data_IF_695548217929
#
_entry.id   IF_695548217929
#
_cell.length_a   1.000
_cell.length_b   1.000
_cell.length_c   1.000
_cell.angle_alpha   90.00
_cell.angle_beta   90.00
_cell.angle_gamma   90.00
#
_symmetry.space_group_name_H-M   'P 1'
#
loop_
_entity.id
_entity.type
_entity.pdbx_description
1 polymer ?
#
# COMPACT_ATOMS: atom_id res chain seq x y z
N UNK A 1 40.98 -23.97 -4.83
CA UNK A 1 41.71 -23.23 -3.09
C UNK A 1 42.52 -22.40 -3.77
N UNK A 2 42.41 -20.80 -4.10
CA UNK A 2 43.71 -20.04 -4.15
C UNK A 2 43.50 -18.87 -4.01
N UNK A 3 43.47 -18.32 -2.59
CA UNK A 3 43.14 -17.08 -1.95
C UNK A 3 43.63 -15.95 -2.33
N UNK A 4 42.89 -14.85 -2.87
CA UNK A 4 43.30 -13.22 -2.19
C UNK A 4 44.61 -12.59 -3.01
N UNK A 5 44.91 -11.13 -3.31
CA UNK A 5 44.06 -10.25 -2.57
C UNK A 5 43.30 -9.14 -3.34
N UNK A 6 42.83 -8.18 -2.60
CA UNK A 6 41.47 -7.26 -3.16
C UNK A 6 42.70 -5.98 -3.82
N UNK A 7 42.17 -5.16 -4.74
CA UNK A 7 42.89 -3.42 -5.02
C UNK A 7 42.16 -2.45 -4.09
N UNK A 8 42.50 -2.44 -3.04
CA UNK A 8 42.49 -0.61 -2.56
C UNK A 8 43.56 -0.09 -2.93
N UNK A 9 43.40 1.17 -3.54
CA UNK A 9 43.99 2.47 -3.47
C UNK A 9 43.59 3.86 -4.62
N UNK A 10 43.30 4.42 -3.71
CA UNK A 10 43.15 6.05 -4.29
C UNK A 10 42.08 6.66 -3.37
N UNK A 11 42.35 7.17 -2.59
CA UNK A 11 42.38 8.75 -2.39
C UNK A 11 43.43 9.33 -1.27
N UNK A 12 44.28 10.06 -1.50
CA UNK A 12 44.74 10.64 -0.44
C UNK A 12 44.88 11.96 -0.67
N UNK A 13 44.55 12.34 1.71
CA UNK A 13 44.74 13.71 1.76
C UNK A 13 43.91 14.60 1.39
N UNK A 14 43.58 15.26 2.29
CA UNK A 14 43.05 16.55 3.02
C UNK A 14 42.84 16.66 4.32
N UNK A 15 44.18 16.95 4.95
CA UNK A 15 44.54 17.18 6.62
C UNK A 15 44.49 18.68 6.39
N UNK A 16 43.53 19.18 7.24
CA UNK A 16 42.99 20.24 7.69
C UNK A 16 43.19 19.79 9.20
N UNK A 17 44.56 20.33 9.91
CA UNK A 17 44.43 20.29 11.25
C UNK A 17 43.99 21.91 11.86
N UNK A 18 42.88 21.13 12.56
CA UNK A 18 42.36 22.86 13.29
C UNK A 18 42.11 22.46 14.90
N UNK A 19 43.35 22.72 15.71
CA UNK A 19 43.12 22.52 16.95
C UNK A 19 42.17 23.37 17.83
N UNK A 20 41.31 23.45 18.30
CA UNK A 20 41.17 24.48 19.48
C UNK A 20 41.22 23.62 21.13
N UNK A 21 42.14 24.21 21.55
CA UNK A 21 42.65 24.55 22.71
C UNK A 21 41.18 23.47 23.89
N UNK A 22 42.04 22.65 24.72
CA UNK A 22 41.53 22.29 25.94
C UNK A 22 41.36 23.22 26.74
N UNK A 23 39.81 23.98 27.10
CA UNK A 23 39.71 24.11 28.16
C UNK A 23 38.44 23.47 29.06
N UNK A 24 39.44 23.20 30.08
CA UNK A 24 38.50 22.33 31.31
C UNK A 24 37.71 23.45 31.82
N UNK A 25 36.47 23.22 31.48
CA UNK A 25 35.57 24.26 32.71
C UNK A 25 33.99 23.53 31.95
N UNK A 26 33.94 22.62 32.89
CA UNK A 26 32.88 21.80 33.40
C UNK A 26 31.74 22.84 33.94
N UNK A 27 31.19 23.88 33.57
CA UNK A 27 29.89 24.65 33.69
C UNK A 27 28.92 23.39 34.54
N UNK A 28 28.55 23.77 35.36
CA UNK A 28 27.27 23.16 36.52
C UNK A 28 26.03 23.07 35.35
N UNK A 29 26.07 24.06 34.69
CA UNK A 29 25.06 23.82 33.48
C UNK A 29 25.06 22.64 32.59
N UNK A 30 26.27 22.09 32.22
CA UNK A 30 26.28 21.32 31.73
C UNK A 30 26.61 19.68 32.00
N UNK A 31 26.89 20.31 33.39
CA UNK A 31 26.20 18.89 34.58
C UNK A 31 25.06 18.74 34.80
N UNK A 32 24.59 19.83 34.94
CA UNK A 32 22.91 19.08 34.82
C UNK A 32 21.99 18.86 33.89
N UNK A 33 22.85 19.39 32.40
CA UNK A 33 22.32 19.08 31.02
C UNK A 33 22.42 17.66 31.06
N UNK A 34 23.70 17.33 31.45
CA UNK A 34 24.46 16.15 31.22
C UNK A 34 23.41 14.71 32.24
N UNK A 35 22.97 15.35 33.43
CA UNK A 35 21.96 14.16 34.26
C UNK A 35 20.81 14.61 34.17
N UNK A 36 20.28 15.62 33.40
CA UNK A 36 18.78 15.36 32.43
C UNK A 36 18.74 14.89 31.21
N UNK A 37 19.72 14.62 30.75
CA UNK A 37 19.72 13.88 29.51
C UNK A 37 19.87 12.57 29.69
N UNK A 38 21.18 12.23 30.75
CA UNK A 38 20.83 10.54 31.10
C UNK A 38 18.90 10.46 31.77
N UNK A 39 18.86 11.37 32.76
CA UNK A 39 17.18 10.31 33.27
C UNK A 39 16.50 10.93 32.51
N UNK A 40 16.46 11.54 31.08
CA UNK A 40 15.32 11.25 29.94
C UNK A 40 15.89 10.16 29.19
N UNK A 41 17.30 10.15 29.18
CA UNK A 41 17.65 8.76 28.03
C UNK A 41 18.32 7.49 28.82
N UNK A 42 18.27 7.20 29.46
CA UNK A 42 18.79 6.27 29.96
C UNK A 42 18.14 4.82 30.63
N UNK A 43 17.03 4.73 29.22
CA UNK A 43 16.73 3.62 28.85
C UNK A 43 16.82 2.91 27.48
N UNK A 44 17.48 1.41 27.58
CA UNK A 44 18.58 0.94 26.00
C UNK A 44 16.95 1.13 25.33
N UNK A 45 17.35 1.28 23.93
CA UNK A 45 16.68 0.67 22.66
C UNK A 45 15.14 0.05 22.73
N UNK A 46 14.28 1.31 22.97
CA UNK A 46 12.34 1.11 22.67
C UNK A 46 12.43 2.57 21.62
N UNK A 47 12.46 1.86 20.07
CA UNK A 47 11.63 2.45 19.48
C UNK A 47 10.28 3.62 19.71
N UNK A 48 10.62 4.58 19.79
CA UNK A 48 9.26 5.36 20.60
C UNK A 48 7.86 5.61 19.99
N UNK A 49 7.87 4.45 18.43
CA UNK A 49 6.63 3.60 17.62
C UNK A 49 6.04 2.63 18.38
N UNK A 50 7.19 2.09 18.86
CA UNK A 50 6.37 0.68 19.28
C UNK A 50 5.63 0.68 20.27
N UNK A 51 5.72 1.89 21.58
CA UNK A 51 4.60 1.86 22.26
C UNK A 51 3.36 2.22 21.91
N UNK A 52 3.69 3.18 20.35
CA UNK A 52 2.41 3.45 19.64
C UNK A 52 1.50 2.47 18.85
N UNK A 53 2.59 1.07 18.41
CA UNK A 53 1.96 0.31 17.57
C UNK A 53 1.29 -0.68 18.70
N UNK A 54 1.51 -0.90 19.37
CA UNK A 54 1.03 -1.91 21.08
C UNK A 54 -0.10 -1.36 21.09
N UNK A 55 -0.37 0.38 21.40
CA UNK A 55 -2.07 0.62 21.91
C UNK A 55 -2.40 0.51 20.52
N UNK A 56 -2.00 0.93 19.68
CA UNK A 56 -2.61 1.12 18.20
C UNK A 56 -3.51 -0.83 17.91
N UNK A 57 -2.35 -1.92 17.96
CA UNK A 57 -2.64 -2.89 18.26
C UNK A 57 -3.78 -3.11 19.03
N UNK A 58 -3.89 -3.14 20.43
CA UNK A 58 -4.98 -3.03 21.21
C UNK A 58 -6.36 -2.28 20.92
N UNK A 59 -6.25 -1.21 20.42
CA UNK A 59 -7.70 -0.42 19.87
C UNK A 59 -7.92 -1.25 19.08
N UNK A 60 -7.28 -2.22 17.86
CA UNK A 60 -7.52 -2.93 16.52
C UNK A 60 -8.14 -4.03 16.96
N UNK A 61 -8.06 -4.47 18.19
CA UNK A 61 -8.52 -5.84 18.64
C UNK A 61 -10.25 -5.73 19.35
N UNK A 62 -10.41 -4.34 20.04
CA UNK A 62 -11.91 -4.18 20.02
C UNK A 62 -12.83 -3.95 19.35
N UNK A 63 -12.14 -2.78 18.31
CA UNK A 63 -13.01 -3.18 16.83
C UNK A 63 -12.91 -4.26 15.96
N UNK A 64 -12.35 -5.06 15.66
CA UNK A 64 -12.31 -6.70 15.61
C UNK A 64 -13.35 -6.81 15.99
N UNK A 65 -13.56 -7.17 17.58
CA UNK A 65 -14.54 -7.83 17.94
C UNK A 65 -15.99 -7.11 17.63
N UNK A 66 -16.15 -6.03 17.34
CA UNK A 66 -17.04 -5.42 16.71
C UNK A 66 -17.15 -5.66 15.41
N UNK A 67 -16.68 -5.80 14.38
CA UNK A 67 -16.41 -6.64 13.03
C UNK A 67 -16.78 -7.64 13.19
N UNK A 68 -16.54 -9.43 14.01
CA UNK A 68 -16.81 -10.01 13.96
C UNK A 68 -18.04 -10.16 14.65
N UNK A 69 -18.79 -9.35 15.31
CA UNK A 69 -20.09 -9.53 15.91
C UNK A 69 -21.41 -8.84 14.90
N UNK A 70 -20.89 -7.93 13.54
CA UNK A 70 -21.40 -7.89 12.45
C UNK A 70 -21.67 -9.39 11.94
N UNK A 71 -20.64 -9.20 11.61
CA UNK A 71 -20.19 -10.61 10.60
C UNK A 71 -21.06 -11.62 11.37
N UNK A 72 -20.88 -12.04 12.24
CA UNK A 72 -22.36 -13.22 12.75
C UNK A 72 -23.74 -13.07 13.05
N UNK A 73 -23.95 -11.97 12.96
CA UNK A 73 -25.44 -11.47 12.98
C UNK A 73 -26.02 -10.80 11.83
N UNK A 74 -25.58 -10.38 11.02
CA UNK A 74 -25.80 -9.84 9.73
C UNK A 74 -27.13 -10.37 8.98
N UNK A 75 -28.30 -9.89 8.75
CA UNK A 75 -28.94 -10.58 8.03
C UNK A 75 -28.40 -11.35 6.26
N UNK A 76 -29.31 -12.05 5.81
CA UNK A 76 -29.27 -12.83 4.54
C UNK A 76 -28.95 -11.82 3.65
N UNK A 77 -29.52 -10.86 3.38
CA UNK A 77 -29.62 -9.99 2.20
C UNK A 77 -28.69 -8.98 2.43
N UNK A 78 -27.90 -8.83 3.69
CA UNK A 78 -26.35 -7.88 3.73
C UNK A 78 -25.23 -9.04 3.87
N UNK A 79 -25.33 -10.11 3.22
CA UNK A 79 -24.12 -10.85 3.57
C UNK A 79 -22.93 -10.40 2.45
N UNK A 80 -23.27 -9.45 1.33
CA UNK A 80 -22.33 -9.03 0.73
C UNK A 80 -21.45 -7.73 1.35
N UNK A 81 -21.77 -6.82 2.78
CA UNK A 81 -21.22 -6.55 3.67
C UNK A 81 -20.47 -7.43 3.89
N UNK A 82 -20.67 -8.84 4.77
CA UNK A 82 -19.72 -9.35 5.07
C UNK A 82 -18.18 -9.58 4.19
N UNK A 83 -18.56 -10.39 2.62
CA UNK A 83 -17.92 -10.84 1.94
C UNK A 83 -16.99 -9.53 1.39
N UNK A 84 -17.31 -8.57 1.29
CA UNK A 84 -16.59 -7.25 0.15
C UNK A 84 -16.15 -6.31 1.08
N UNK A 85 -16.53 -5.89 2.27
CA UNK A 85 -16.02 -5.63 3.49
C UNK A 85 -15.54 -5.92 4.38
N UNK A 86 -15.95 -6.76 5.46
CA UNK A 86 -15.81 -6.76 7.09
C UNK A 86 -14.53 -7.83 6.17
N UNK A 87 -14.40 -9.22 6.07
CA UNK A 87 -13.45 -10.20 5.89
C UNK A 87 -12.46 -9.98 5.15
N UNK A 88 -12.60 -8.64 4.30
CA UNK A 88 -10.64 -8.28 3.72
C UNK A 88 -10.63 -7.54 4.60
N UNK A 89 -11.40 -6.56 5.34
CA UNK A 89 -11.18 -6.43 6.75
C UNK A 89 -10.08 -6.28 7.59
N UNK A 90 -10.58 -7.94 8.61
CA UNK A 90 -10.66 -8.51 9.55
C UNK A 90 -9.24 -9.62 8.45
N UNK A 91 -9.28 -9.95 7.60
CA UNK A 91 -8.12 -10.28 6.86
C UNK A 91 -6.81 -9.06 7.08
N UNK A 92 -6.79 -8.10 6.76
CA UNK A 92 -5.89 -6.94 6.54
C UNK A 92 -5.15 -6.96 7.58
N UNK A 93 -6.43 -6.75 9.05
CA UNK A 93 -5.78 -6.34 9.90
C UNK A 93 -4.72 -7.74 10.85
N UNK A 94 -4.96 -8.98 10.56
CA UNK A 94 -4.60 -10.22 10.56
C UNK A 94 -2.95 -10.03 10.21
N UNK A 95 -2.65 -9.56 8.71
CA UNK A 95 -1.62 -9.13 7.91
C UNK A 95 -1.16 -8.68 8.75
N UNK A 96 -1.32 -7.05 9.05
CA UNK A 96 -0.82 -5.84 9.66
C UNK A 96 0.19 -6.26 10.76
N UNK A 97 -0.94 -7.32 11.61
CA UNK A 97 0.03 -8.11 13.02
C UNK A 97 0.57 -9.18 12.82
N UNK A 98 1.23 -9.62 11.66
CA UNK A 98 1.83 -10.51 11.25
C UNK A 98 3.33 -10.02 11.21
N UNK A 99 3.21 -8.35 10.26
CA UNK A 99 4.52 -7.80 9.77
C UNK A 99 4.70 -7.31 11.23
N UNK A 100 4.53 -6.69 12.02
CA UNK A 100 5.15 -6.46 13.36
C UNK A 100 5.67 -6.94 14.11
N UNK A 101 5.36 -8.57 13.67
CA UNK A 101 6.21 -9.61 14.50
C UNK A 101 7.33 -9.42 14.31
N UNK A 102 7.97 -9.44 13.11
CA UNK A 102 8.88 -9.43 12.30
C UNK A 102 9.90 -8.06 11.76
N UNK A 103 9.54 -7.35 12.26
CA UNK A 103 10.29 -6.02 11.44
C UNK A 103 10.78 -5.00 12.64
N UNK A 104 12.05 -4.85 12.46
CA UNK A 104 12.96 -3.95 13.42
C UNK A 104 13.46 -2.86 12.97
N UNK A 105 12.81 -2.59 11.71
CA UNK A 105 13.28 -0.92 11.05
C UNK A 105 12.36 0.14 11.40
N UNK A 106 13.04 1.11 11.43
CA UNK A 106 12.06 2.35 12.06
C UNK A 106 10.84 3.05 10.82
N UNK A 107 11.67 2.76 9.29
CA UNK A 107 11.17 2.93 8.52
C UNK A 107 9.59 2.34 8.41
N UNK A 108 9.75 0.99 8.73
CA UNK A 108 8.73 -0.34 8.38
C UNK A 108 7.51 0.48 9.72
N UNK A 109 8.01 0.56 10.90
CA UNK A 109 7.11 1.21 12.01
C UNK A 109 6.20 2.72 11.90
N UNK A 110 6.97 3.44 10.81
CA UNK A 110 6.50 4.47 10.57
C UNK A 110 5.39 3.92 9.77
N UNK A 111 5.01 3.25 8.68
CA UNK A 111 4.30 2.17 7.42
C UNK A 111 3.47 1.93 8.40
N UNK A 112 3.28 1.09 9.46
CA UNK A 112 2.83 0.19 10.19
C UNK A 112 2.10 0.65 11.09
N UNK A 113 2.21 2.31 11.55
CA UNK A 113 1.49 3.12 12.43
C UNK A 113 0.38 3.83 11.17
N UNK A 114 0.46 4.13 10.35
CA UNK A 114 0.11 4.35 9.27
C UNK A 114 -1.15 3.79 8.86
N UNK A 115 -0.79 2.11 8.17
CA UNK A 115 -1.69 1.29 8.11
C UNK A 115 -2.50 1.12 9.19
N UNK A 116 -2.21 1.22 10.69
CA UNK A 116 -3.00 1.14 11.91
C UNK A 116 -4.19 1.69 12.21
N UNK A 117 -3.81 3.43 11.81
CA UNK A 117 -4.51 4.52 11.63
C UNK A 117 -6.07 4.29 10.86
N UNK A 118 -5.07 4.17 9.51
CA UNK A 118 -5.85 4.33 8.78
C UNK A 118 -7.16 2.78 8.47
N UNK A 119 -6.86 1.64 9.06
CA UNK A 119 -7.63 0.95 9.36
C UNK A 119 -8.53 0.92 10.14
N UNK A 120 -7.89 1.25 11.22
CA UNK A 120 -8.73 1.86 12.73
C UNK A 120 -9.93 2.74 12.15
N UNK A 121 -9.52 3.95 11.33
CA UNK A 121 -10.68 5.03 10.98
C UNK A 121 -11.81 4.11 10.23
N UNK A 122 -10.90 3.37 9.29
CA UNK A 122 -11.88 2.58 8.84
C UNK A 122 -12.71 1.67 9.07
N UNK A 123 -12.46 1.19 9.72
CA UNK A 123 -13.53 0.05 10.73
C UNK A 123 -14.29 0.31 11.34
N UNK A 124 -14.00 1.93 12.14
CA UNK A 124 -14.87 2.48 12.92
C UNK A 124 -16.29 3.11 12.45
N UNK A 125 -15.80 3.68 10.76
CA UNK A 125 -16.55 4.05 10.34
C UNK A 125 -17.74 2.83 9.51
N UNK A 126 -17.43 1.73 9.31
CA UNK A 126 -18.21 0.86 8.96
C UNK A 126 -19.52 -0.12 10.25
N UNK A 127 -18.14 0.05 11.57
CA UNK A 127 -18.97 -0.27 12.55
C UNK A 127 -19.95 0.25 13.12
N UNK A 128 -19.85 2.03 12.51
CA UNK A 128 -20.55 3.01 13.59
C UNK A 128 -22.11 2.81 11.90
N UNK A 129 -21.49 2.99 10.86
CA UNK A 129 -22.56 2.62 9.62
C UNK A 129 -23.40 1.41 10.06
N UNK A 130 -23.17 0.59 10.15
CA UNK A 130 -24.15 -0.68 10.56
C UNK A 130 -24.88 -0.27 11.58
N UNK A 131 -24.30 -0.08 12.97
CA UNK A 131 -24.83 -0.12 14.31
C UNK A 131 -25.94 1.61 14.55
N UNK A 132 -26.08 2.54 13.18
CA UNK A 132 -26.34 4.08 13.84
C UNK A 132 -27.32 3.63 12.47
N UNK A 133 -27.16 2.94 11.70
CA UNK A 133 -27.91 3.01 10.14
C UNK A 133 -29.74 3.02 10.26
N UNK A 134 -30.46 3.85 10.27
CA UNK A 134 -31.67 4.00 10.14
C UNK A 134 -32.68 2.58 9.97
N UNK A 135 -32.22 2.20 8.42
CA UNK A 135 -32.56 1.02 7.79
C UNK A 135 -31.44 0.40 7.05
N UNK A 136 -32.03 -1.10 6.53
CA UNK A 136 -31.40 -1.50 5.82
C UNK A 136 -30.84 -0.87 4.43
N UNK A 137 -31.47 -0.40 3.92
CA UNK A 137 -31.29 0.58 2.58
C UNK A 137 -30.01 1.51 2.65
N UNK A 138 -29.95 2.37 3.72
CA UNK A 138 -28.78 2.85 3.92
C UNK A 138 -27.16 2.04 3.84
N UNK A 139 -27.32 1.01 4.76
CA UNK A 139 -26.07 -0.03 4.56
C UNK A 139 -26.01 -0.78 3.38
N UNK A 140 -26.99 -1.01 3.02
CA UNK A 140 -26.97 -1.49 1.22
C UNK A 140 -26.25 -0.45 0.49
N UNK A 141 -26.57 0.83 -0.13
CA UNK A 141 -26.48 1.61 -0.70
C UNK A 141 -24.62 1.69 -0.26
N UNK A 142 -24.17 2.11 1.22
CA UNK A 142 -23.33 1.96 1.35
C UNK A 142 -22.44 0.98 0.82
N UNK A 143 -22.79 -0.36 0.69
CA UNK A 143 -22.10 -1.45 0.08
C UNK A 143 -21.44 -1.24 -0.81
N UNK A 144 -22.77 -1.02 -2.00
CA UNK A 144 -22.98 -1.07 -3.30
C UNK A 144 -21.41 0.53 -3.45
N UNK A 145 -21.66 1.45 -2.96
CA UNK A 145 -20.58 2.77 -3.53
C UNK A 145 -19.56 2.12 -3.15
N UNK A 146 -19.27 1.12 -2.09
CA UNK A 146 -17.96 0.43 -1.57
C UNK A 146 -17.46 0.23 -2.57
N UNK A 147 -18.17 -1.14 -3.12
CA UNK A 147 -17.92 -2.57 -3.70
C UNK A 147 -17.05 -1.51 -5.97
N UNK A 148 -18.14 -0.36 -5.84
CA UNK A 148 -18.34 0.10 -7.32
C UNK A 148 -17.32 1.17 -7.01
N UNK A 149 -16.76 1.79 -5.69
CA UNK A 149 -15.35 2.74 -5.65
C UNK A 149 -13.94 1.53 -5.52
N UNK A 150 -13.85 0.72 -5.42
CA UNK A 150 -12.99 -0.53 -5.18
C UNK A 150 -12.69 -1.21 -6.34
N UNK A 151 -13.80 -1.45 -6.86
CA UNK A 151 -13.35 -1.75 -8.95
C UNK A 151 -12.63 -0.87 -9.24
N UNK A 152 -13.55 0.40 -9.43
CA UNK A 152 -13.00 1.51 -10.21
C UNK A 152 -11.35 1.78 -9.64
N UNK A 153 -10.79 1.78 -8.00
CA UNK A 153 -9.51 1.95 -8.07
C UNK A 153 -8.03 0.42 -8.39
N UNK A 154 -9.04 -0.66 -8.43
CA UNK A 154 -8.39 -2.02 -8.74
C UNK A 154 -7.92 -1.36 -10.23
N UNK A 155 -9.04 -0.35 -11.30
CA UNK A 155 -9.17 -0.38 -12.42
C UNK A 155 -7.61 0.55 -12.75
N UNK A 156 -7.88 1.16 -11.79
CA UNK A 156 -7.04 2.93 -11.75
C UNK A 156 -5.59 2.02 -11.40
N UNK A 157 -5.10 1.35 -10.45
CA UNK A 157 -3.88 0.71 -9.96
C UNK A 157 -3.08 -0.16 -11.53
N UNK A 158 -4.25 -0.82 -12.28
CA UNK A 158 -3.75 -1.99 -13.40
C UNK A 158 -3.31 -0.91 -14.04
N UNK A 159 -4.34 0.44 -14.67
CA UNK A 159 -3.79 0.92 -15.70
C UNK A 159 -2.04 1.59 -15.05
N UNK A 160 -1.59 2.71 -13.98
CA UNK A 160 -0.94 2.62 -12.92
C UNK A 160 0.59 1.70 -13.61
N UNK A 161 0.28 0.04 -13.14
CA UNK A 161 1.33 -0.54 -13.42
C UNK A 161 1.61 -0.83 -14.73
N UNK A 162 0.47 -0.93 -16.34
CA UNK A 162 0.81 -0.53 -17.31
C UNK A 162 1.14 0.06 -17.91
N UNK A 163 1.10 1.19 -17.11
CA UNK A 163 1.71 2.41 -17.88
C UNK A 163 3.40 2.61 -17.24
N UNK A 164 3.85 1.77 -16.35
CA UNK A 164 4.71 2.06 -15.47
C UNK A 164 5.91 0.90 -16.06
N UNK A 165 5.19 -0.22 -16.65
CA UNK A 165 6.08 -1.09 -16.99
C UNK A 165 5.75 -1.25 -18.66
N UNK A 166 5.24 -0.61 -19.47
CA UNK A 166 5.90 -0.15 -20.93
C UNK A 166 6.40 0.82 -20.87
N UNK A 167 6.83 1.72 -20.01
CA UNK A 167 7.70 2.67 -19.67
C UNK A 167 9.64 2.15 -19.42
N UNK A 168 9.34 1.38 -18.48
CA UNK A 168 10.46 -0.01 -18.24
C UNK A 168 10.40 -0.60 -19.27
N UNK A 169 9.71 -1.10 -20.25
CA UNK A 169 10.30 -2.07 -20.70
C UNK A 169 10.94 -1.51 -22.36
N UNK A 170 11.26 -0.02 -22.44
CA UNK A 170 11.52 0.30 -23.57
C UNK A 170 12.61 0.83 -23.32
N UNK A 171 12.99 1.34 -22.14
CA UNK A 171 14.23 1.70 -21.11
C UNK A 171 15.06 0.39 -21.55
N UNK A 172 15.08 -0.58 -20.98
CA UNK A 172 15.69 -1.93 -21.04
C UNK A 172 16.18 -1.96 -23.17
N UNK A 173 15.55 -1.63 -23.37
CA UNK A 173 16.15 -1.98 -24.88
C UNK A 173 17.36 -1.50 -25.81
N UNK A 174 18.43 -2.31 -25.92
CA UNK A 174 19.20 -1.27 -26.45
C UNK A 174 19.00 -0.40 -28.31
N UNK A 175 19.22 0.63 -27.88
CA UNK A 175 19.00 1.45 -28.67
C UNK A 175 19.40 3.04 -29.07
N UNK A 176 20.00 3.83 -29.73
CA UNK A 176 20.13 5.43 -29.58
C UNK A 176 18.53 5.82 -29.26
N UNK A 177 18.19 6.95 -28.50
CA UNK A 177 17.32 7.44 -28.55
C UNK A 177 16.25 7.88 -29.64
N UNK A 178 16.33 8.36 -30.47
CA UNK A 178 15.62 8.17 -31.55
C UNK A 178 14.81 7.24 -31.99
N UNK A 179 15.88 5.69 -32.32
CA UNK A 179 14.93 4.23 -32.37
C UNK A 179 14.08 4.10 -31.13
N UNK A 180 14.26 4.15 -29.80
CA UNK A 180 13.69 4.05 -28.68
C UNK A 180 12.40 5.10 -28.68
N UNK A 181 12.45 6.02 -29.60
CA UNK A 181 11.08 7.15 -29.62
C UNK A 181 9.55 6.40 -30.54
N UNK A 182 10.60 5.80 -31.73
CA UNK A 182 10.34 4.99 -32.17
C UNK A 182 9.56 3.90 -31.77
N UNK A 183 10.12 3.22 -31.41
CA UNK A 183 9.62 1.89 -30.64
C UNK A 183 8.76 2.22 -29.55
N UNK A 184 8.83 3.33 -29.00
CA UNK A 184 7.69 3.80 -27.44
C UNK A 184 6.46 3.61 -28.26
N UNK A 185 6.63 5.07 -29.41
CA UNK A 185 5.03 5.00 -30.20
C UNK A 185 4.31 3.39 -30.99
N UNK A 186 5.64 2.76 -31.51
CA UNK A 186 4.72 1.80 -31.73
C UNK A 186 3.77 0.55 -30.56
N UNK A 187 4.82 0.74 -29.32
CA UNK A 187 4.14 -0.39 -28.42
C UNK A 187 2.80 0.49 -27.44
N UNK A 188 2.85 1.33 -27.84
CA UNK A 188 1.97 2.66 -27.36
C UNK A 188 0.85 2.99 -28.01
N UNK A 189 1.00 2.37 -29.75
CA UNK A 189 -0.41 2.38 -30.55
C UNK A 189 -0.94 0.92 -30.15
N UNK A 190 0.12 -0.13 -29.80
CA UNK A 190 -0.46 -1.68 -29.96
C UNK A 190 -1.30 -1.61 -29.00
N UNK A 191 -0.67 -0.89 -27.66
CA UNK A 191 -1.68 -1.20 -26.30
C UNK A 191 -2.87 -0.49 -26.28
N UNK A 192 -2.85 0.66 -26.86
CA UNK A 192 -4.01 1.87 -26.55
C UNK A 192 -5.39 0.89 -26.67
N UNK A 193 -5.69 0.29 -27.60
CA UNK A 193 -7.21 -0.32 -27.42
C UNK A 193 -7.52 -1.20 -25.71
N UNK A 194 -5.99 -2.04 -25.47
CA UNK A 194 -6.47 -2.67 -23.93
C UNK A 194 -6.70 -1.23 -22.62
N UNK A 195 -5.90 -0.59 -23.01
CA UNK A 195 -5.81 0.75 -22.52
C UNK A 195 -7.29 1.46 -22.11
N UNK A 196 -7.42 1.61 -22.98
CA UNK A 196 -9.13 2.02 -23.62
C UNK A 196 -10.18 1.37 -23.20
N UNK A 197 -9.86 0.27 -23.25
CA UNK A 197 -10.96 -0.60 -22.40
C UNK A 197 -10.95 -0.39 -21.31
N UNK A 198 -10.05 -0.79 -21.09
CA UNK A 198 -10.06 -0.91 -19.15
C UNK A 198 -10.38 0.35 -18.34
N UNK A 199 -10.29 1.58 -19.48
CA UNK A 199 -10.60 3.02 -18.84
C UNK A 199 -12.10 3.08 -19.22
N UNK A 200 -12.51 2.33 -20.06
CA UNK A 200 -14.18 2.26 -20.58
C UNK A 200 -14.57 1.41 -19.35
N UNK A 201 -14.02 0.45 -18.67
CA UNK A 201 -15.02 -0.42 -17.74
C UNK A 201 -14.87 0.54 -16.44
N UNK A 202 -14.57 1.60 -16.26
CA UNK A 202 -14.72 2.90 -14.89
C UNK A 202 -16.07 3.57 -15.42
N UNK A 203 -16.53 3.70 -16.70
CA UNK A 203 -17.71 4.13 -17.16
C UNK A 203 -18.30 3.81 -17.52
N UNK A 204 -18.96 2.46 -17.70
CA UNK A 204 -19.74 1.25 -17.30
C UNK A 204 -20.83 1.80 -15.99
N UNK A 205 -21.89 2.31 -16.87
CA UNK A 205 -22.26 3.43 -15.98
C UNK A 205 -22.96 2.17 -14.82
N UNK A 206 -22.36 2.79 -13.10
CA UNK A 206 -23.07 1.56 -12.18
C UNK A 206 -24.51 2.00 -12.23
N UNK A 207 -25.50 0.54 -12.55
CA UNK A 207 -26.70 0.04 -12.66
C UNK A 207 -27.52 0.77 -11.35
N UNK A 208 -28.59 1.11 -11.23
CA UNK A 208 -29.09 1.60 -9.78
C UNK A 208 -29.36 -0.05 -9.31
N UNK A 209 -28.53 -1.05 -8.71
CA UNK A 209 -28.61 -1.79 -8.15
C UNK A 209 -29.78 -1.97 -7.10
N UNK A 210 -31.24 -2.57 -7.69
CA UNK A 210 -31.96 -2.93 -6.44
C UNK A 210 -31.98 -4.18 -5.58
N UNK A 211 -30.01 -5.04 -5.83
CA UNK A 211 -29.56 -5.81 -4.42
C UNK A 211 -28.92 -5.90 -4.23
N UNK A 212 -27.64 -6.43 -3.07
CA UNK A 212 -26.37 -6.38 -3.43
C UNK A 212 -25.87 -8.05 -4.30
N UNK A 213 -26.75 -8.57 -4.57
CA UNK A 213 -26.64 -10.02 -5.85
C UNK A 213 -26.19 -9.57 -6.77
N UNK A 214 -26.85 -8.36 -7.53
CA UNK A 214 -26.96 -7.74 -8.25
C UNK A 214 -25.06 -7.07 -8.90
N UNK A 215 -24.92 -6.54 -7.32
CA UNK A 215 -23.87 -5.81 -7.23
C UNK A 215 -22.86 -6.54 -7.40
N UNK A 216 -22.72 -7.97 -6.99
CA UNK A 216 -21.59 -8.71 -7.00
C UNK A 216 -21.51 -9.83 -8.37
N UNK A 217 -23.05 -9.54 -8.82
CA UNK A 217 -22.62 -10.44 -10.54
C UNK A 217 -22.03 -9.09 -10.97
N UNK A 218 -22.46 -8.07 -11.37
CA UNK A 218 -21.78 -6.84 -11.98
C UNK A 218 -20.32 -6.85 -11.70
N UNK A 219 -19.90 -6.85 -10.31
CA UNK A 219 -18.80 -6.65 -10.06
C UNK A 219 -17.36 -8.16 -10.56
N UNK A 220 -18.46 -9.38 -10.27
CA UNK A 220 -17.59 -10.12 -11.33
C UNK A 220 -17.33 -10.42 -12.55
N UNK A 221 -18.40 -9.75 -13.57
CA UNK A 221 -18.33 -8.98 -14.56
C UNK A 221 -17.61 -8.14 -15.45
N UNK A 222 -16.86 -7.29 -14.34
CA UNK A 222 -16.15 -6.38 -14.50
C UNK A 222 -14.88 -7.33 -14.33
N UNK A 223 -14.78 -7.50 -13.08
CA UNK A 223 -13.44 -8.15 -13.38
C UNK A 223 -12.50 -9.02 -14.03
N UNK A 224 -13.77 -9.93 -14.69
CA UNK A 224 -13.63 -10.87 -15.56
C UNK A 224 -12.91 -10.12 -16.72
N UNK A 225 -13.77 -9.13 -16.92
CA UNK A 225 -13.37 -8.14 -18.26
C UNK A 225 -11.71 -6.98 -18.03
N UNK A 226 -11.78 -6.52 -16.63
CA UNK A 226 -10.49 -6.34 -16.47
C UNK A 226 -9.33 -7.12 -16.36
N UNK A 227 -9.60 -8.05 -15.86
CA UNK A 227 -8.07 -9.32 -15.99
C UNK A 227 -8.34 -9.68 -17.35
N UNK A 228 -8.92 -10.16 -18.10
CA UNK A 228 -8.63 -9.90 -19.51
C UNK A 228 -7.90 -9.02 -20.41
N UNK A 229 -8.46 -7.73 -20.72
CA UNK A 229 -7.44 -6.90 -20.96
C UNK A 229 -6.09 -6.91 -19.99
N UNK A 230 -6.32 -6.76 -18.75
CA UNK A 230 -5.20 -6.19 -18.05
C UNK A 230 -3.98 -7.15 -18.93
N UNK A 231 -4.43 -9.05 -18.83
CA UNK A 231 -3.38 -9.87 -19.16
C UNK A 231 -3.10 -9.53 -20.94
N UNK A 232 -4.00 -9.24 -21.69
CA UNK A 232 -3.69 -9.28 -23.08
C UNK A 232 -2.75 -8.08 -23.03
N UNK A 233 -3.09 -6.72 -22.27
CA UNK A 233 -1.62 -5.47 -22.68
C UNK A 233 -0.45 -6.11 -21.72
N UNK A 234 -0.02 -6.74 -20.96
CA UNK A 234 0.73 -7.45 -20.09
C UNK A 234 1.47 -8.52 -21.62
N UNK A 235 0.67 -9.50 -21.85
CA UNK A 235 1.00 -10.25 -22.89
C UNK A 235 1.94 -9.39 -24.00
N UNK A 236 0.73 -8.57 -24.70
CA UNK A 236 1.43 -7.45 -25.85
C UNK A 236 2.66 -6.60 -25.42
N UNK A 237 2.77 -6.28 -24.26
CA UNK A 237 4.61 -5.73 -23.74
C UNK A 237 5.59 -6.83 -23.71
N UNK A 238 5.58 -7.95 -23.13
CA UNK A 238 6.07 -9.31 -23.46
C UNK A 238 7.02 -9.48 -24.46
N UNK A 239 5.55 -9.70 -25.88
CA UNK A 239 6.06 -10.05 -26.91
C UNK A 239 6.96 -9.05 -27.79
N UNK A 240 6.39 -7.67 -27.32
CA UNK A 240 6.83 -6.80 -28.19
C UNK A 240 8.33 -6.54 -27.60
N UNK A 241 8.68 -6.72 -26.37
CA UNK A 241 10.01 -7.26 -26.15
C UNK A 241 10.82 -8.05 -26.62
N UNK A 242 10.15 -9.71 -26.42
CA UNK A 242 10.93 -10.44 -27.03
C UNK A 242 11.46 -10.30 -28.49
N UNK A 243 9.86 -9.49 -29.44
CA UNK A 243 10.23 -9.30 -30.92
C UNK A 243 11.38 -8.28 -31.00
N UNK A 244 11.93 -7.62 -30.22
CA UNK A 244 12.60 -6.25 -30.11
C UNK A 244 14.02 -6.49 -29.26
N UNK A 245 14.54 -7.39 -28.82
CA UNK A 245 15.40 -8.19 -27.84
C UNK A 245 16.31 -7.87 -29.03
#
# INVERSE_FOLDING_TARGET
MTKHPPDKLFYQKLEVHIHPSKTNSSSFVSKLFSKLKRKIFSEPNQNPLQGRIQELHWNSTQIREELEKIKAGVDLDLQPLVFEVIDPMLRSIQQLHHITQNASLPAVHEKTVQRYMKWIEQAKLWVQLYTKAKDKEEVLKAVIDHIVLASNQIIERDLQILNEYKIQAIEFLDGNPEKKEALRKNLYDQMAPFLDNLDQLKRINCPEFQDLKAVSSWKAKIDSLRQENFNNALHAIDTFIEDHR
#
